data_IF_825844134017
#
_entry.id   IF_825844134017
#
_cell.length_a   1.000
_cell.length_b   1.000
_cell.length_c   1.000
_cell.angle_alpha   90.00
_cell.angle_beta   90.00
_cell.angle_gamma   90.00
#
_symmetry.space_group_name_H-M   'P 1'
#
loop_
_entity.id
_entity.type
_entity.pdbx_description
1 polymer ?
#
# COMPACT_ATOMS: atom_id res chain seq x y z
N UNK A 1 -20.38 62.64 37.04
CA UNK A 1 -20.39 61.54 37.36
C UNK A 1 -22.35 61.18 36.74
N UNK A 2 -22.22 60.24 35.94
CA UNK A 2 -22.04 58.86 35.32
C UNK A 2 -22.41 58.71 33.91
N UNK A 3 -21.62 57.43 33.79
CA UNK A 3 -21.21 56.85 32.26
C UNK A 3 -22.20 56.11 32.17
N UNK A 4 -22.15 55.13 30.79
CA UNK A 4 -22.29 54.24 29.85
C UNK A 4 -24.20 54.06 29.24
N UNK A 5 -24.13 53.43 28.42
CA UNK A 5 -23.53 52.77 27.41
C UNK A 5 -24.09 52.66 26.10
N UNK A 6 -23.62 52.39 25.16
CA UNK A 6 -23.49 52.58 24.06
C UNK A 6 -23.74 51.32 23.81
N UNK A 7 -25.25 51.00 22.95
CA UNK A 7 -25.12 49.17 22.39
C UNK A 7 -24.91 48.83 20.87
N UNK A 8 -24.05 48.36 20.70
CA UNK A 8 -23.85 48.06 19.25
C UNK A 8 -24.51 47.02 18.99
N UNK A 9 -25.04 46.60 16.84
CA UNK A 9 -25.67 45.97 16.38
C UNK A 9 -25.15 45.33 15.99
N UNK A 10 -24.97 43.83 16.68
CA UNK A 10 -24.06 42.81 15.98
C UNK A 10 -24.54 42.08 15.31
N UNK A 11 -23.84 41.91 13.92
CA UNK A 11 -24.52 41.44 12.28
C UNK A 11 -23.77 40.22 12.81
N UNK A 12 -24.54 39.31 12.79
CA UNK A 12 -23.61 37.50 12.89
C UNK A 12 -23.17 37.04 11.58
N UNK A 13 -22.01 37.08 10.85
CA UNK A 13 -21.60 36.56 9.80
C UNK A 13 -21.51 35.25 9.75
N UNK A 14 -22.53 34.28 9.18
CA UNK A 14 -22.03 33.16 8.95
C UNK A 14 -21.47 32.35 8.22
N UNK A 15 -20.25 32.23 8.49
CA UNK A 15 -19.29 31.73 7.74
C UNK A 15 -19.45 30.20 7.47
N UNK A 16 -20.64 29.99 6.03
CA UNK A 16 -20.80 28.47 5.95
C UNK A 16 -19.39 27.71 5.57
N UNK A 17 -18.36 27.08 6.14
CA UNK A 17 -17.13 26.42 5.87
C UNK A 17 -17.82 25.23 4.70
N UNK A 18 -17.37 25.39 3.67
CA UNK A 18 -17.66 24.36 2.61
C UNK A 18 -16.36 23.45 3.19
N UNK A 19 -16.56 22.63 3.90
CA UNK A 19 -15.86 21.32 3.77
C UNK A 19 -15.31 20.48 2.83
N UNK A 20 -14.87 20.99 1.49
CA UNK A 20 -14.39 19.89 0.12
C UNK A 20 -13.91 18.88 0.04
N UNK A 21 -14.71 17.53 0.93
CA UNK A 21 -13.78 16.46 0.89
C UNK A 21 -13.40 16.13 -0.15
N UNK A 22 -11.62 15.70 -0.57
CA UNK A 22 -11.01 15.37 -1.46
C UNK A 22 -11.13 13.94 -1.72
N UNK A 23 -12.33 13.28 -3.11
CA UNK A 23 -12.19 11.67 -3.20
C UNK A 23 -10.47 11.50 -3.72
N UNK A 24 -9.78 10.92 -2.88
CA UNK A 24 -8.37 10.31 -3.29
C UNK A 24 -8.83 9.01 -4.03
N UNK A 25 -8.57 9.19 -4.82
CA UNK A 25 -8.63 8.17 -5.87
C UNK A 25 -7.82 7.11 -5.48
N UNK A 26 -8.05 5.59 -4.59
CA UNK A 26 -7.63 4.25 -4.17
C UNK A 26 -7.03 3.87 -4.82
N UNK A 27 -5.18 3.63 -4.51
CA UNK A 27 -4.40 3.34 -5.59
C UNK A 27 -4.32 1.81 -6.03
N UNK A 28 -4.39 1.28 -7.37
CA UNK A 28 -4.70 0.08 -8.19
C UNK A 28 -3.44 -1.03 -6.98
N UNK A 29 -3.06 -0.97 -6.21
CA UNK A 29 -2.57 -1.45 -5.39
C UNK A 29 -2.99 -1.74 -4.18
N UNK A 30 -3.90 -0.95 -3.74
CA UNK A 30 -4.24 -1.19 -2.57
C UNK A 30 -5.43 -2.14 -2.00
N UNK A 31 -5.20 -2.95 -0.72
CA UNK A 31 -6.16 -4.17 -1.14
C UNK A 31 -5.41 -5.40 -0.43
N UNK A 32 -6.23 -6.46 -0.30
CA UNK A 32 -6.12 -7.86 -0.37
C UNK A 32 -5.75 -8.83 -1.43
N UNK A 33 -4.63 -9.11 -1.19
CA UNK A 33 -4.42 -10.51 -2.75
C UNK A 33 -3.81 -11.28 -2.15
N UNK A 34 -3.69 -12.47 -3.07
CA UNK A 34 -3.57 -13.60 -2.85
C UNK A 34 -2.17 -14.24 -3.72
N UNK A 35 -1.01 -13.83 -3.42
CA UNK A 35 0.32 -14.25 -4.20
C UNK A 35 0.63 -15.71 -4.68
N UNK A 36 1.30 -16.12 -5.63
CA UNK A 36 1.79 -17.09 -6.23
C UNK A 36 2.87 -16.69 -6.46
N UNK A 37 4.25 -17.95 -6.29
CA UNK A 37 5.80 -17.97 -7.35
C UNK A 37 5.92 -19.53 -6.80
N UNK A 38 6.97 -20.13 -8.07
CA UNK A 38 7.60 -21.30 -7.82
C UNK A 38 9.25 -20.80 -7.44
N UNK A 39 9.53 -21.05 -6.72
CA UNK A 39 11.00 -21.31 -6.57
C UNK A 39 11.38 -22.92 -6.66
N UNK A 40 12.93 -22.63 -6.49
CA UNK A 40 13.41 -24.22 -6.18
C UNK A 40 12.73 -24.63 -5.35
N UNK A 41 12.48 -24.32 -4.04
CA UNK A 41 12.32 -24.67 -2.67
C UNK A 41 11.04 -25.74 -3.08
N UNK A 42 10.14 -24.85 -4.13
CA UNK A 42 8.70 -25.38 -4.20
C UNK A 42 7.72 -24.22 -4.14
N UNK A 43 6.47 -24.36 -4.54
CA UNK A 43 5.51 -23.25 -4.39
C UNK A 43 5.24 -22.10 -3.23
N UNK A 44 5.03 -21.06 -3.61
CA UNK A 44 4.92 -20.19 -2.58
C UNK A 44 3.66 -19.39 -2.45
N UNK A 45 2.96 -19.85 -1.17
CA UNK A 45 1.42 -18.71 -1.52
C UNK A 45 1.71 -17.85 -0.13
N UNK A 46 0.87 -17.00 -0.28
CA UNK A 46 1.00 -16.03 0.73
C UNK A 46 -0.49 -15.19 0.72
N UNK A 47 -1.22 -14.93 1.62
CA UNK A 47 -2.13 -13.47 1.71
C UNK A 47 -1.61 -12.20 2.06
N UNK A 48 -1.54 -11.28 1.13
CA UNK A 48 -0.78 -10.14 0.79
C UNK A 48 -1.47 -8.66 1.16
N UNK A 49 -1.68 -8.13 1.90
CA UNK A 49 -2.34 -6.21 2.41
C UNK A 49 -1.42 -5.83 1.80
N UNK A 50 -1.84 -4.74 0.59
CA UNK A 50 -1.11 -3.57 0.55
C UNK A 50 -1.84 -2.68 0.67
N UNK A 51 -0.85 -1.53 1.04
CA UNK A 51 -1.28 0.50 0.92
C UNK A 51 -0.42 1.20 0.27
N UNK A 52 -0.77 1.84 -0.20
CA UNK A 52 -0.04 3.11 -0.53
C UNK A 52 -0.65 4.62 -0.18
N UNK A 53 0.61 5.34 0.61
CA UNK A 53 0.62 6.54 0.88
C UNK A 53 1.43 7.13 -0.01
N UNK A 54 0.86 8.06 -0.57
CA UNK A 54 1.43 9.16 -2.28
C UNK A 54 2.73 7.97 -3.50
N UNK A 55 3.56 7.90 -3.21
CA UNK A 55 4.55 7.11 -3.99
C UNK A 55 4.95 5.76 -3.16
N UNK A 56 4.85 5.65 -1.78
CA UNK A 56 5.16 4.65 -0.78
C UNK A 56 3.97 3.30 -1.00
N UNK A 57 4.84 2.36 -1.52
CA UNK A 57 4.01 1.12 -1.31
C UNK A 57 4.40 0.40 0.37
N UNK A 58 3.65 -0.09 0.88
CA UNK A 58 3.04 -0.46 2.43
C UNK A 58 2.89 -2.20 2.33
N UNK A 59 2.96 -2.74 2.76
CA UNK A 59 2.19 -4.38 3.27
C UNK A 59 2.92 -5.15 4.14
N UNK A 60 2.47 -6.24 3.53
CA UNK A 60 2.47 -7.71 4.19
C UNK A 60 2.13 -8.60 4.07
N UNK A 61 2.96 -9.70 3.61
CA UNK A 61 2.77 -11.17 2.84
C UNK A 61 2.35 -12.39 4.63
N UNK A 62 1.68 -12.80 4.34
CA UNK A 62 0.86 -13.70 5.54
C UNK A 62 0.95 -15.16 4.70
N UNK A 63 2.33 -15.81 5.53
CA UNK A 63 2.27 -17.09 4.86
C UNK A 63 1.79 -18.43 5.41
N UNK A 64 0.80 -17.90 6.98
CA UNK A 64 0.09 -18.63 7.86
C UNK A 64 1.07 -19.03 8.88
N UNK A 65 0.52 -19.97 10.09
CA UNK A 65 1.20 -19.99 11.40
C UNK A 65 2.68 -19.08 11.73
N UNK A 66 1.60 -17.58 12.16
CA UNK A 66 2.29 -16.98 12.42
C UNK A 66 3.44 -16.17 11.81
N UNK A 67 4.31 -17.00 10.58
CA UNK A 67 5.02 -16.40 9.49
C UNK A 67 4.63 -15.23 8.59
N UNK A 68 5.50 -14.00 8.83
CA UNK A 68 5.07 -12.73 8.16
C UNK A 68 6.08 -12.30 7.90
N UNK A 69 5.85 -11.65 6.81
CA UNK A 69 7.45 -10.49 6.02
C UNK A 69 6.72 -9.40 5.62
N UNK A 70 7.95 -8.37 5.59
CA UNK A 70 6.98 -7.48 5.60
C UNK A 70 7.82 -6.83 3.76
N UNK A 71 6.69 -5.69 3.65
CA UNK A 71 7.30 -5.28 2.45
C UNK A 71 8.39 -3.82 2.61
N UNK A 72 9.35 -4.30 2.44
CA UNK A 72 10.77 -3.07 2.72
C UNK A 72 10.46 -2.15 1.11
N UNK A 73 11.24 -0.54 1.45
CA UNK A 73 11.47 0.04 0.49
C UNK A 73 10.54 0.57 -0.85
N UNK A 74 9.08 -0.14 -0.49
CA UNK A 74 8.39 -0.55 -1.53
C UNK A 74 8.10 0.84 -2.09
N UNK A 75 8.05 1.20 -3.31
CA UNK A 75 7.38 2.10 -4.25
C UNK A 75 6.41 1.62 -5.25
N UNK A 76 5.85 2.68 -6.03
CA UNK A 76 4.56 2.43 -6.74
C UNK A 76 4.59 4.02 -8.17
N UNK A 77 4.90 3.40 -8.91
CA UNK A 77 4.66 4.46 -10.15
C UNK A 77 3.47 4.25 -11.28
N UNK A 78 2.34 4.72 -10.98
CA UNK A 78 1.09 4.52 -11.75
C UNK A 78 0.83 2.75 -11.68
N UNK A 79 0.92 2.09 -12.38
CA UNK A 79 0.58 0.32 -12.41
C UNK A 79 2.11 -0.54 -12.04
N UNK A 80 2.96 0.50 -11.66
CA UNK A 80 4.61 -0.41 -11.51
C UNK A 80 4.41 -0.33 -10.41
N UNK A 81 5.08 -1.29 -9.56
CA UNK A 81 5.20 -1.58 -8.15
C UNK A 81 6.90 -2.01 -8.44
N UNK A 82 7.94 -2.04 -7.15
CA UNK A 82 8.81 -2.29 -6.48
C UNK A 82 9.27 -2.32 -5.35
N UNK A 83 9.91 -3.31 -4.68
CA UNK A 83 9.99 -3.41 -3.67
C UNK A 83 11.09 -4.56 -2.89
N UNK A 84 11.42 -5.11 -1.92
CA UNK A 84 12.26 -6.25 -1.45
C UNK A 84 11.24 -6.79 -0.36
N UNK A 85 11.87 -7.93 0.22
CA UNK A 85 11.15 -9.01 1.11
C UNK A 85 12.58 -9.96 1.57
N UNK A 86 12.64 -9.29 2.72
CA UNK A 86 13.56 -10.19 3.57
C UNK A 86 12.91 -11.40 4.31
N UNK A 87 13.41 -12.73 4.31
CA UNK A 87 12.85 -14.04 5.33
C UNK A 87 13.37 -13.90 6.67
N UNK A 88 12.74 -13.96 7.63
CA UNK A 88 12.66 -14.23 9.25
C UNK A 88 13.59 -14.90 9.02
N UNK A 89 15.15 -14.85 9.66
CA UNK A 89 16.43 -16.31 9.78
C UNK A 89 17.07 -16.37 9.00
N UNK A 90 16.96 -16.16 7.71
CA UNK A 90 17.98 -15.87 6.52
C UNK A 90 18.03 -15.05 6.31
N UNK A 91 19.29 -15.53 5.12
CA UNK A 91 19.86 -14.00 5.14
C UNK A 91 19.85 -13.54 3.04
N UNK A 92 18.07 -14.06 2.88
CA UNK A 92 18.03 -14.07 1.42
C UNK A 92 16.62 -12.82 1.83
N UNK A 93 17.30 -11.61 0.77
CA UNK A 93 16.56 -10.57 0.20
C UNK A 93 16.07 -11.08 -0.69
N UNK A 94 14.52 -10.95 -1.25
CA UNK A 94 14.02 -10.58 -2.71
C UNK A 94 13.87 -9.40 -3.29
N UNK A 95 14.28 -9.08 -4.37
CA UNK A 95 13.87 -8.02 -4.89
C UNK A 95 12.84 -8.09 -6.04
N UNK A 96 11.89 -7.25 -5.85
CA UNK A 96 10.43 -7.56 -6.03
C UNK A 96 10.34 -6.55 -7.61
N UNK A 97 9.66 -6.40 -8.72
CA UNK A 97 9.18 -5.73 -9.43
C UNK A 97 7.55 -6.24 -9.74
N UNK A 98 6.52 -5.44 -10.22
CA UNK A 98 5.29 -5.89 -10.90
C UNK A 98 4.85 -4.92 -11.80
N UNK A 99 3.64 -5.16 -12.62
CA UNK A 99 2.55 -4.70 -13.20
C UNK A 99 1.33 -4.76 -13.01
N UNK A 100 0.33 -3.86 -12.37
CA UNK A 100 -0.90 -4.18 -12.27
C UNK A 100 -1.80 -4.02 -13.56
N UNK A 101 -2.60 -4.83 -13.33
CA UNK A 101 -3.36 -4.88 -14.68
C UNK A 101 -4.96 -5.51 -13.98
N UNK A 102 -5.79 -4.27 -13.46
CA UNK A 102 -7.05 -4.98 -12.87
C UNK A 102 -6.77 -5.22 -11.47
N UNK A 103 -7.21 -6.46 -11.75
CA UNK A 103 -7.21 -7.55 -11.04
C UNK A 103 -6.30 -8.34 -10.71
N UNK A 104 -5.17 -8.53 -11.51
CA UNK A 104 -3.82 -9.08 -11.00
C UNK A 104 -2.60 -8.25 -11.41
N UNK A 105 -1.75 -8.97 -10.66
CA UNK A 105 -0.06 -8.75 -10.81
C UNK A 105 0.28 -9.47 -11.32
N UNK A 106 1.63 -9.15 -11.98
CA UNK A 106 2.17 -9.95 -13.02
C UNK A 106 4.09 -9.35 -12.48
N UNK A 107 4.88 -10.31 -12.08
CA UNK A 107 6.36 -9.89 -11.43
C UNK A 107 7.80 -10.86 -11.82
N UNK A 108 8.58 -10.06 -11.44
CA UNK A 108 9.77 -10.73 -10.97
C UNK A 108 10.48 -10.89 -9.98
N UNK A 109 10.68 -11.88 -9.00
CA UNK A 109 11.64 -12.12 -8.26
C UNK A 109 12.72 -12.61 -8.13
N UNK A 110 13.61 -11.14 -7.84
CA UNK A 110 15.32 -11.79 -7.94
C UNK A 110 16.22 -11.86 -6.91
N UNK A 111 16.75 -12.95 -6.70
CA UNK A 111 17.92 -13.38 -5.46
C UNK A 111 18.56 -14.44 -6.22
N UNK A 112 19.79 -14.45 -5.17
CA UNK A 112 20.87 -14.73 -5.64
C UNK A 112 21.21 -15.28 -7.24
N UNK A 113 21.30 -14.01 -7.79
CA UNK A 113 21.43 -13.67 -8.84
C UNK A 113 20.75 -14.47 -9.97
N UNK A 114 19.58 -14.99 -10.00
CA UNK A 114 18.49 -15.27 -10.35
C UNK A 114 16.77 -14.88 -10.45
N UNK A 115 16.66 -15.06 -11.31
CA UNK A 115 15.14 -14.54 -11.43
C UNK A 115 14.19 -15.56 -11.74
N UNK A 116 12.16 -15.27 -10.84
CA UNK A 116 11.43 -15.70 -10.87
C UNK A 116 10.40 -15.32 -11.26
N UNK A 117 9.47 -15.58 -12.36
CA UNK A 117 8.36 -15.23 -12.13
C UNK A 117 7.45 -15.64 -11.14
N UNK A 118 6.46 -14.48 -10.51
CA UNK A 118 4.99 -14.28 -9.91
C UNK A 118 4.12 -13.44 -10.19
N UNK A 119 3.29 -14.19 -9.37
CA UNK A 119 1.87 -13.30 -9.68
C UNK A 119 1.17 -12.74 -8.24
N UNK A 120 0.49 -12.19 -8.93
CA UNK A 120 -0.81 -11.76 -7.52
C UNK A 120 -2.20 -11.97 -8.07
N UNK A 121 -3.28 -12.07 -7.52
CA UNK A 121 -4.62 -11.80 -7.98
C UNK A 121 -5.47 -11.38 -6.57
N UNK A 122 -6.33 -10.71 -7.03
CA UNK A 122 -7.29 -9.65 -5.92
C UNK A 122 -8.31 -11.34 -4.96
N UNK A 123 -7.52 -10.82 -3.56
CA UNK A 123 -8.87 -12.00 -3.11
C UNK A 123 -10.19 -11.29 -3.32
N UNK A 124 -11.15 -12.33 -2.99
CA UNK A 124 -12.40 -12.35 -3.14
C UNK A 124 -12.75 -12.05 -1.80
#
# INVERSE_FOLDING_TARGET
MFKQALTFTSLMFLTSMFFTSILVAQSPADGTWVFSMQSPMGAVEANVVMAVDGATLTGEFDLGNGRKWPIEGGTIEGNKIAFSITRDGASMTYVMSGNIDGGTIVGLAEAMGTTAEWSMSRSN
#
